data_IF_932496812106
#
_entry.id   IF_932496812106
#
_cell.length_a   1.000
_cell.length_b   1.000
_cell.length_c   1.000
_cell.angle_alpha   90.00
_cell.angle_beta   90.00
_cell.angle_gamma   90.00
#
_symmetry.space_group_name_H-M   'P 1'
#
loop_
_entity.id
_entity.type
_entity.pdbx_description
1 polymer ?
#
# COMPACT_ATOMS: atom_id res chain seq x y z
N UNK A 1 -18.04 9.60 -2.00
CA UNK A 1 -17.74 11.09 -1.15
C UNK A 1 -15.83 10.04 -0.84
N UNK A 2 -16.18 9.07 -0.14
CA UNK A 2 -14.78 8.48 1.11
C UNK A 2 -13.54 8.14 -0.35
N UNK A 3 -13.68 7.67 -1.64
CA UNK A 3 -12.95 7.12 -2.49
C UNK A 3 -12.17 8.50 -2.91
N UNK A 4 -13.03 9.14 -3.09
CA UNK A 4 -12.41 10.52 -3.57
C UNK A 4 -11.63 11.55 -2.59
N UNK A 5 -11.91 11.30 -1.04
CA UNK A 5 -11.25 11.43 0.02
C UNK A 5 -9.82 11.08 -0.12
N UNK A 6 -9.57 9.33 -0.05
CA UNK A 6 -8.79 8.95 -0.18
C UNK A 6 -7.35 8.70 -0.83
N UNK A 7 -8.42 9.36 -2.41
CA UNK A 7 -7.26 9.63 -3.04
C UNK A 7 -6.57 10.94 -3.21
N UNK A 8 -7.07 11.89 -2.96
CA UNK A 8 -6.36 13.42 -2.46
C UNK A 8 -5.66 13.34 -1.20
N UNK A 9 -5.93 12.62 -0.11
CA UNK A 9 -5.06 12.00 0.60
C UNK A 9 -3.93 11.69 -0.14
N UNK A 10 -4.14 10.07 -0.50
CA UNK A 10 -2.86 9.75 -1.91
C UNK A 10 -2.01 10.63 -2.17
N UNK A 11 -2.61 11.36 -2.96
CA UNK A 11 -1.71 12.54 -3.63
C UNK A 11 -1.15 13.63 -2.78
N UNK A 12 -1.45 14.33 -2.22
CA UNK A 12 -0.88 14.50 -0.64
C UNK A 12 0.38 13.75 0.05
N UNK A 13 0.58 12.56 -0.12
CA UNK A 13 1.05 11.61 0.72
C UNK A 13 2.02 11.38 -0.53
N UNK A 14 1.93 11.45 -1.56
CA UNK A 14 2.85 11.35 -2.94
C UNK A 14 3.71 11.98 -2.79
N UNK A 15 3.49 13.39 -2.44
CA UNK A 15 4.11 14.90 -3.26
C UNK A 15 5.34 14.63 -1.24
N UNK A 16 4.94 14.55 -0.33
CA UNK A 16 4.84 14.77 0.62
C UNK A 16 6.42 13.35 1.09
N UNK A 17 5.75 11.96 0.50
CA UNK A 17 7.05 10.83 0.01
C UNK A 17 7.89 11.03 -0.98
N UNK A 18 7.87 11.97 -1.80
CA UNK A 18 8.69 12.54 -2.60
C UNK A 18 9.62 12.54 -1.87
N UNK A 19 9.97 13.26 -1.04
CA UNK A 19 10.35 14.60 -0.44
C UNK A 19 11.37 13.36 0.87
N UNK A 20 10.75 12.79 1.25
CA UNK A 20 11.27 11.31 2.59
C UNK A 20 11.92 10.56 1.66
N UNK A 21 11.64 10.38 0.49
CA UNK A 21 12.26 9.37 -0.56
C UNK A 21 13.92 9.84 -0.79
N UNK A 22 13.77 11.52 -1.11
CA UNK A 22 14.73 12.45 -1.37
C UNK A 22 16.54 12.30 -0.28
N UNK A 23 15.34 12.24 0.81
CA UNK A 23 16.10 12.42 2.24
C UNK A 23 16.42 11.12 2.72
N UNK A 24 15.76 10.21 3.02
CA UNK A 24 15.77 8.83 3.63
C UNK A 24 16.46 7.47 2.37
N UNK A 25 16.16 7.84 1.11
CA UNK A 25 15.97 6.97 0.26
C UNK A 25 14.63 5.93 0.32
N UNK A 26 14.65 5.59 -1.22
CA UNK A 26 13.56 4.64 -1.40
C UNK A 26 13.37 4.01 -0.45
N UNK A 27 14.30 2.91 -0.11
CA UNK A 27 14.18 1.45 0.43
C UNK A 27 13.44 1.73 2.16
N UNK A 28 14.48 2.75 2.78
CA UNK A 28 14.26 3.05 4.15
C UNK A 28 12.14 3.82 3.94
N UNK A 29 11.99 4.24 2.92
CA UNK A 29 10.25 5.23 2.94
C UNK A 29 9.26 4.12 2.94
N UNK A 30 9.87 2.98 1.95
CA UNK A 30 8.89 1.93 1.60
C UNK A 30 8.69 1.64 3.23
N UNK A 31 9.74 1.08 3.86
CA UNK A 31 9.75 0.07 4.77
C UNK A 31 8.86 0.87 6.15
N UNK A 32 9.40 2.14 6.55
CA UNK A 32 8.75 2.95 6.96
C UNK A 32 6.87 3.16 6.71
N UNK A 33 6.33 3.18 5.74
CA UNK A 33 5.14 3.21 5.27
C UNK A 33 4.76 2.14 5.00
N UNK A 34 5.16 0.94 4.54
CA UNK A 34 4.56 -0.06 5.20
C UNK A 34 4.19 -0.79 6.58
N UNK A 35 5.18 -0.67 7.55
CA UNK A 35 5.13 -0.43 8.77
C UNK A 35 3.79 0.40 9.60
N UNK A 36 3.73 1.79 9.05
CA UNK A 36 2.65 2.35 9.36
C UNK A 36 1.35 1.98 8.68
N UNK A 37 1.33 1.98 7.76
CA UNK A 37 0.10 0.70 7.07
C UNK A 37 -0.70 -0.45 7.63
N UNK A 38 0.93 -1.07 8.70
CA UNK A 38 0.20 -2.20 9.42
C UNK A 38 -0.30 -1.92 10.68
N UNK A 39 -0.04 -0.83 11.23
CA UNK A 39 -0.49 -0.37 12.74
C UNK A 39 -1.56 0.33 12.20
N UNK A 40 -2.12 0.76 11.32
CA UNK A 40 -3.32 1.53 10.59
C UNK A 40 -4.31 0.46 10.46
N UNK A 41 -3.96 -0.39 9.63
CA UNK A 41 -4.32 -1.54 9.04
C UNK A 41 -5.18 -2.40 10.47
N UNK A 42 -4.22 -2.58 11.25
CA UNK A 42 -4.95 -3.39 12.81
C UNK A 42 -5.82 -2.33 13.29
N UNK A 43 -5.52 -1.23 13.50
CA UNK A 43 -6.51 0.07 13.42
C UNK A 43 -8.05 -0.12 12.90
N UNK A 44 -7.75 -0.04 12.08
CA UNK A 44 -9.38 -0.48 11.07
C UNK A 44 -9.76 -1.61 11.47
N UNK A 45 -9.13 -2.60 11.46
CA UNK A 45 -9.48 -4.39 11.95
C UNK A 45 -10.29 -4.19 13.25
N UNK A 46 -9.81 -3.50 14.17
CA UNK A 46 -9.99 -3.14 15.40
C UNK A 46 -11.47 -1.95 15.81
N UNK A 47 -11.36 -0.97 14.81
CA UNK A 47 -12.53 -0.31 15.12
C UNK A 47 -13.99 -0.17 15.09
N UNK A 48 -14.45 0.14 16.28
CA UNK A 48 -15.59 0.01 16.60
C UNK A 48 -16.95 1.10 15.66
N UNK A 49 -16.36 1.69 15.20
CA UNK A 49 -17.66 2.75 14.66
C UNK A 49 -17.18 3.50 13.17
N UNK A 50 -18.20 3.61 12.34
CA UNK A 50 -17.62 4.49 11.22
C UNK A 50 -16.73 5.37 11.16
N UNK A 51 -16.86 6.68 12.16
CA UNK A 51 -16.32 7.70 12.26
C UNK A 51 -14.91 7.14 12.28
N UNK A 52 -14.28 6.08 13.28
CA UNK A 52 -12.75 5.89 13.18
C UNK A 52 -12.46 5.10 12.00
N UNK A 53 -12.98 4.28 11.56
CA UNK A 53 -13.21 3.68 9.84
C UNK A 53 -12.75 4.35 8.68
N UNK A 54 -13.60 5.88 8.64
CA UNK A 54 -13.28 6.95 7.34
C UNK A 54 -12.02 7.79 8.16
N UNK A 55 -11.36 7.74 9.59
CA UNK A 55 -10.35 8.72 10.13
C UNK A 55 -9.09 7.79 9.45
N UNK A 56 -9.42 6.32 10.23
CA UNK A 56 -7.99 5.73 9.62
C UNK A 56 -7.71 5.59 8.04
N UNK A 57 -8.92 5.19 7.08
CA UNK A 57 -9.09 5.13 6.37
C UNK A 57 -7.86 6.08 5.17
N UNK A 58 -8.42 7.43 5.64
CA UNK A 58 -7.95 8.54 4.95
C UNK A 58 -6.19 8.52 5.83
N UNK A 59 -6.25 8.38 6.61
CA UNK A 59 -4.80 8.00 6.79
C UNK A 59 -3.35 6.77 6.55
N UNK A 60 -4.48 6.39 6.49
CA UNK A 60 -4.05 5.04 5.04
C UNK A 60 -3.93 5.75 3.67
N UNK A 61 -4.39 6.36 2.85
CA UNK A 61 -4.09 6.83 1.82
C UNK A 61 -3.01 7.62 2.01
N UNK A 62 -3.02 8.59 3.15
CA UNK A 62 -1.63 9.71 2.94
C UNK A 62 -0.41 8.28 2.73
N UNK A 63 -0.25 7.35 3.57
CA UNK A 63 0.55 6.50 3.17
C UNK A 63 1.15 5.47 1.87
N UNK A 64 -0.28 5.56 1.36
CA UNK A 64 -0.31 4.60 -0.27
C UNK A 64 0.51 5.35 -1.11
N UNK A 65 0.32 6.79 -1.32
CA UNK A 65 1.54 7.62 -2.41
C UNK A 65 2.92 7.38 -1.86
N UNK A 66 3.19 7.84 -0.57
CA UNK A 66 4.83 7.58 -0.33
C UNK A 66 5.14 6.17 -1.14
N UNK A 67 4.57 5.36 -0.55
CA UNK A 67 4.61 3.65 -1.39
C UNK A 67 4.97 3.38 -2.54
N UNK A 68 3.73 4.06 -3.16
CA UNK A 68 4.02 3.92 -4.88
C UNK A 68 4.93 4.72 -5.24
N UNK A 69 5.12 5.80 -4.96
CA UNK A 69 6.50 6.63 -5.37
C UNK A 69 7.59 6.46 -5.02
N UNK A 70 8.01 5.89 -4.12
CA UNK A 70 9.23 5.37 -3.53
C UNK A 70 9.10 4.14 -4.65
N UNK A 71 8.31 3.28 -4.56
CA UNK A 71 8.62 1.84 -5.80
C UNK A 71 9.08 2.05 -6.48
N UNK A 72 8.26 3.22 -7.22
CA UNK A 72 8.57 3.45 -8.81
C UNK A 72 10.40 4.48 -8.57
N UNK A 73 10.76 4.84 -7.89
CA UNK A 73 12.01 5.29 -7.47
C UNK A 73 12.65 4.04 -7.10
N UNK A 74 12.50 3.66 -6.56
CA UNK A 74 13.50 2.29 -6.60
C UNK A 74 13.86 1.44 -7.52
N UNK A 75 12.51 1.04 -8.12
CA UNK A 75 12.85 0.23 -9.25
C UNK A 75 13.76 1.04 -10.61
N UNK A 76 13.47 2.47 -10.27
CA UNK A 76 14.10 3.24 -11.43
C UNK A 76 15.48 3.51 -10.98
N UNK A 77 16.12 3.16 -9.87
CA UNK A 77 17.29 3.39 -9.60
C UNK A 77 17.97 2.39 -9.33
N UNK A 78 17.62 1.26 -9.31
CA UNK A 78 18.14 0.16 -9.01
C UNK A 78 18.24 -0.81 -10.85
N UNK A 79 17.33 -0.77 -11.27
CA UNK A 79 17.48 -0.85 -13.27
C UNK A 79 18.27 -0.25 -14.02
N UNK A 80 19.54 -1.23 -14.41
CA UNK A 80 20.18 -0.67 -15.23
C UNK A 80 19.96 0.04 -16.62
N UNK A 81 20.32 0.80 -17.42
CA UNK A 81 19.77 1.69 -18.70
C UNK A 81 19.24 1.06 -19.17
N UNK A 82 20.07 -0.12 -19.87
CA UNK A 82 19.56 -0.63 -21.12
C UNK A 82 18.76 -1.67 -20.69
N UNK A 83 18.36 -2.23 -19.70
CA UNK A 83 17.21 -2.81 -19.20
C UNK A 83 15.65 -2.07 -18.46
N UNK A 84 15.95 -0.71 -18.00
CA UNK A 84 15.02 -0.01 -17.36
C UNK A 84 13.48 0.14 -18.23
N UNK A 85 13.15 -0.15 -19.14
CA UNK A 85 12.08 -0.82 -19.77
C UNK A 85 11.56 -1.76 -19.57
N UNK A 86 12.10 -3.20 -19.46
CA UNK A 86 11.68 -4.35 -19.80
C UNK A 86 11.50 -4.48 -17.58
N UNK A 87 12.23 -3.66 -16.88
CA UNK A 87 12.23 -4.07 -15.15
C UNK A 87 11.04 -3.37 -14.93
N UNK A 88 10.68 -2.39 -15.45
CA UNK A 88 9.29 -1.12 -15.45
C UNK A 88 8.45 -2.07 -16.30
N UNK A 89 8.03 -2.58 -16.83
CA UNK A 89 7.39 -3.61 -17.39
C UNK A 89 6.71 -5.01 -16.42
N UNK A 90 8.15 -5.84 -15.74
CA UNK A 90 8.08 -6.32 -14.93
C UNK A 90 7.40 -5.93 -13.51
N UNK A 91 7.40 -4.80 -12.82
CA UNK A 91 6.94 -4.31 -11.97
C UNK A 91 5.47 -3.61 -12.36
N UNK A 92 5.43 -3.08 -13.42
CA UNK A 92 3.68 -3.00 -14.27
C UNK A 92 3.16 -4.29 -14.08
N UNK A 93 3.48 -5.42 -14.48
CA UNK A 93 2.74 -6.75 -14.47
C UNK A 93 2.49 -6.92 -13.03
N UNK A 94 3.30 -7.35 -12.39
CA UNK A 94 3.42 -7.48 -10.84
C UNK A 94 2.49 -6.70 -10.49
N UNK A 95 2.14 -5.27 -10.22
CA UNK A 95 0.85 -4.58 -10.35
C UNK A 95 -0.07 -5.19 -10.33
N UNK A 96 -0.18 -5.22 -11.41
CA UNK A 96 -1.98 -5.85 -12.39
C UNK A 96 -1.94 -6.92 -11.48
N UNK A 97 -0.99 -8.27 -11.88
CA UNK A 97 -1.26 -9.20 -11.38
C UNK A 97 -1.87 -9.44 -9.56
N UNK A 98 -1.20 -8.45 -8.77
CA UNK A 98 -1.95 -8.13 -7.70
C UNK A 98 -3.06 -7.56 -7.07
N UNK A 99 -3.24 -6.72 -8.36
CA UNK A 99 -4.76 -5.84 -8.20
C UNK A 99 -5.97 -6.89 -9.01
N UNK A 100 -5.36 -7.78 -9.54
CA UNK A 100 -6.92 -9.02 -9.65
C UNK A 100 -6.66 -9.71 -8.43
N UNK A 101 -5.94 -10.42 -7.60
CA UNK A 101 -5.83 -11.58 -6.87
C UNK A 101 -6.47 -10.96 -5.46
N UNK A 102 -5.67 -9.41 -5.07
CA UNK A 102 -6.38 -8.92 -3.93
C UNK A 102 -8.07 -9.00 -3.60
N UNK A 103 -8.49 -8.46 -4.82
CA UNK A 103 -9.53 -8.39 -4.57
C UNK A 103 -10.14 -10.02 -4.62
N UNK A 104 -10.18 -10.83 -5.28
CA UNK A 104 -10.60 -12.03 -5.06
C UNK A 104 -10.17 -12.64 -4.27
N UNK A 105 -9.28 -13.14 -3.32
CA UNK A 105 -9.12 -13.27 -2.18
C UNK A 105 -9.95 -13.01 -1.24
N UNK A 106 -9.46 -11.11 -1.12
CA UNK A 106 -10.67 -10.80 -0.24
C UNK A 106 -11.74 -10.96 0.00
N UNK A 107 -12.53 -11.16 -1.32
CA UNK A 107 -13.82 -11.75 -1.74
C UNK A 107 -14.37 -12.89 -1.35
N UNK A 108 -13.39 -14.10 -1.78
CA UNK A 108 -13.49 -15.28 -1.52
C UNK A 108 -13.93 -15.72 0.33
N UNK A 109 -12.27 -14.77 0.91
CA UNK A 109 -12.55 -14.85 2.46
C UNK A 109 -13.60 -14.27 3.40
N UNK A 110 -14.22 -12.89 2.62
CA UNK A 110 -15.67 -12.88 2.88
C UNK A 110 -16.90 -13.80 2.52
N UNK A 111 -16.61 -14.11 1.65
CA UNK A 111 -17.75 -16.10 1.55
C UNK A 111 -18.01 -16.76 2.44
N UNK A 112 -16.27 -17.08 2.78
CA UNK A 112 -16.19 -18.58 3.82
C UNK A 112 -16.50 -18.10 4.87
N UNK A 113 -16.20 -16.79 4.87
CA UNK A 113 -16.39 -16.68 6.89
C UNK A 113 -17.41 -16.09 7.24
N UNK A 114 -18.77 -15.38 6.28
CA UNK A 114 -19.56 -14.47 6.33
C UNK A 114 -18.99 -13.11 7.21
N UNK A 115 -18.33 -12.83 7.08
CA UNK A 115 -17.69 -11.62 7.89
C UNK A 115 -16.26 -10.34 6.94
N UNK A 116 -17.30 -8.89 7.14
CA UNK A 116 -16.34 -8.29 6.34
C UNK A 116 -14.84 -8.13 7.13
N UNK A 117 -14.50 -8.43 8.47
CA UNK A 117 -13.65 -7.98 8.65
C UNK A 117 -12.60 -9.41 8.57
N UNK A 118 -12.80 -10.33 8.39
CA UNK A 118 -11.78 -11.53 7.88
C UNK A 118 -11.44 -11.69 6.36
N UNK A 119 -12.21 -10.09 5.12
CA UNK A 119 -11.49 -9.97 3.68
C UNK A 119 -10.33 -9.03 4.24
N UNK A 120 -10.76 -7.60 5.33
CA UNK A 120 -9.77 -6.70 5.88
C UNK A 120 -8.35 -7.27 6.35
N UNK A 121 -8.28 -8.30 7.25
CA UNK A 121 -7.09 -9.54 7.15
C UNK A 121 -6.34 -9.72 6.29
N UNK A 122 -6.61 -9.59 4.74
CA UNK A 122 -5.81 -10.23 3.67
C UNK A 122 -5.01 -8.96 3.72
N UNK A 123 -5.51 -7.64 3.57
CA UNK A 123 -4.93 -6.63 3.83
C UNK A 123 -3.33 -6.29 4.50
N UNK A 124 -3.68 -6.54 5.73
CA UNK A 124 -2.68 -6.69 6.91
C UNK A 124 -1.78 -7.72 6.42
N UNK A 125 -2.40 -8.82 6.53
CA UNK A 125 -1.35 -10.14 5.61
C UNK A 125 -0.05 -9.68 4.30
N UNK A 126 -0.62 -8.84 3.77
CA UNK A 126 -0.22 -8.49 2.24
C UNK A 126 0.96 -7.29 2.78
N UNK A 127 0.69 -6.85 3.58
CA UNK A 127 1.54 -5.52 4.12
C UNK A 127 2.22 -6.42 5.17
N UNK A 128 2.06 -7.22 5.63
CA UNK A 128 3.28 -8.06 6.68
C UNK A 128 4.13 -8.67 5.49
N UNK A 129 3.58 -9.55 4.96
CA UNK A 129 4.31 -10.33 3.85
C UNK A 129 5.08 -9.13 3.40
N UNK A 130 5.06 -8.17 2.37
CA UNK A 130 5.95 -7.09 1.88
C UNK A 130 6.61 -6.48 2.64
N UNK A 131 6.05 -6.24 3.94
CA UNK A 131 7.45 -5.94 5.04
C UNK A 131 8.38 -6.97 5.49
N UNK A 132 8.01 -8.43 5.23
CA UNK A 132 9.46 -9.55 5.63
C UNK A 132 9.92 -9.49 4.23
N UNK A 133 9.34 -9.26 3.02
CA UNK A 133 10.30 -9.32 1.97
C UNK A 133 10.80 -8.56 1.42
N UNK A 134 11.10 -7.08 2.08
CA UNK A 134 11.80 -6.15 2.20
C UNK A 134 12.45 -5.67 3.44
N UNK A 135 12.63 -6.74 4.31
CA UNK A 135 13.49 -7.06 5.29
C UNK A 135 14.40 -7.43 5.32
#
# INVERSE_FOLDING_TARGET
MFAIAVNFTCGVGAFAGGWFDDKFGSFNTIRFSLFLMMIVGLGVLLSPNATTFWVLGLIMGLFIGPIQAASRSLVSRVSPEEHRAQIFGFYMLSGKITSFFGPLIYASLILWTNNERAGMVTAVVFFLVGFIILG
#
